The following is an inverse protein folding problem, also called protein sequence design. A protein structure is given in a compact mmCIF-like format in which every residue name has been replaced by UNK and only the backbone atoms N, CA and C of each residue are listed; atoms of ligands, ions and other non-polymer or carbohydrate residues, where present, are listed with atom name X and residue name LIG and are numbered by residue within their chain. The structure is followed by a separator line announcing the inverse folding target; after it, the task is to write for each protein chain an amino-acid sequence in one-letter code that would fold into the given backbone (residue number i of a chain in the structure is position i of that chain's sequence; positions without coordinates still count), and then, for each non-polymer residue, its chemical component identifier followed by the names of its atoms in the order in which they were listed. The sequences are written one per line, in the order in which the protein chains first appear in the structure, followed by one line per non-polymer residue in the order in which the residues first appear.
data_IF_423964549824
#
_entry.id   IF_423964549824
#
_cell.length_a   1.000
_cell.length_b   1.000
_cell.length_c   1.000
_cell.angle_alpha   90.00
_cell.angle_beta   90.00
_cell.angle_gamma   90.00
#
_symmetry.space_group_name_H-M   'P 1'
#
loop_
_entity.id
_entity.type
_entity.pdbx_description
1 polymer ?
#
# COMPACT_ATOMS: atom_id res chain seq x y z
N UNK A 1 -35.71 4.03 -0.70
CA UNK A 1 -34.91 2.69 -0.22
C UNK A 1 -33.64 2.00 -0.65
N UNK A 2 -33.53 1.94 -1.73
CA UNK A 2 -32.38 1.82 -2.73
C UNK A 2 -30.92 2.05 -1.80
N UNK A 3 -30.94 3.63 -1.71
CA UNK A 3 -30.10 4.65 -1.69
C UNK A 3 -29.44 4.28 0.09
N UNK A 4 -30.83 4.10 1.13
CA UNK A 4 -30.01 3.21 2.34
C UNK A 4 -29.88 2.27 2.76
N UNK A 5 -30.28 0.76 1.92
CA UNK A 5 -29.27 -0.14 2.23
C UNK A 5 -28.16 0.14 1.46
N UNK A 6 -27.71 0.59 -0.05
CA UNK A 6 -26.87 0.63 -0.24
C UNK A 6 -25.87 1.51 0.29
N UNK A 7 -25.98 2.49 1.43
CA UNK A 7 -25.27 2.96 2.10
C UNK A 7 -25.15 2.31 3.74
N UNK A 8 -26.12 1.46 3.53
CA UNK A 8 -25.87 1.06 5.26
C UNK A 8 -24.75 -0.02 4.59
N UNK A 9 -24.98 -1.07 3.63
CA UNK A 9 -24.20 -1.75 3.27
C UNK A 9 -22.47 -1.23 3.01
N UNK A 10 -22.09 0.14 2.55
CA UNK A 10 -21.21 0.56 2.24
C UNK A 10 -20.28 0.57 3.47
N UNK A 11 -21.36 1.42 4.44
CA UNK A 11 -20.69 1.73 5.97
C UNK A 11 -20.02 0.96 6.73
N UNK A 12 -21.20 -0.49 6.63
CA UNK A 12 -20.75 -1.77 7.15
C UNK A 12 -19.47 -2.51 6.28
N UNK A 13 -19.49 -2.91 5.08
CA UNK A 13 -18.54 -3.35 4.42
C UNK A 13 -17.27 -2.26 4.28
N UNK A 14 -17.14 -0.55 4.46
CA UNK A 14 -16.17 -0.01 4.99
C UNK A 14 -15.12 -0.05 6.05
N UNK A 15 -15.78 -0.88 7.33
CA UNK A 15 -14.77 -0.94 8.46
C UNK A 15 -14.60 -2.41 8.42
N UNK A 16 -15.05 -3.20 7.56
CA UNK A 16 -14.43 -5.09 7.46
C UNK A 16 -13.59 -4.95 6.47
N UNK A 17 -13.55 -4.36 5.11
CA UNK A 17 -12.86 -4.52 3.78
C UNK A 17 -11.03 -4.61 4.42
N UNK A 18 -10.68 -3.78 5.12
CA UNK A 18 -8.96 -4.11 5.36
C UNK A 18 -8.88 -4.50 6.97
N UNK A 19 -9.64 -5.79 7.49
CA UNK A 19 -9.35 -6.17 8.64
C UNK A 19 -8.62 -7.49 7.96
N UNK A 20 -7.55 -7.13 8.57
CA UNK A 20 -6.23 -8.34 8.54
C UNK A 20 -6.92 -9.88 8.51
N UNK A 21 -7.05 -10.50 7.52
CA UNK A 21 -6.99 -11.78 7.36
C UNK A 21 -6.11 -13.32 8.85
N UNK A 22 -6.94 -13.80 9.24
CA UNK A 22 -6.14 -14.80 10.10
C UNK A 22 -4.97 -15.58 9.53
N UNK A 23 -4.05 -16.03 10.13
CA UNK A 23 -2.92 -16.69 9.97
C UNK A 23 -3.15 -17.80 8.92
N UNK A 24 -4.30 -18.33 9.43
CA UNK A 24 -4.10 -19.30 8.31
C UNK A 24 -5.07 -19.64 7.04
N UNK A 25 -4.69 -18.26 6.78
CA UNK A 25 -5.01 -17.71 5.54
C UNK A 25 -4.54 -17.73 4.14
N UNK A 26 -2.31 -17.64 5.11
CA UNK A 26 -1.97 -17.33 4.14
C UNK A 26 -0.79 -18.79 4.14
N UNK A 27 -0.20 -18.73 2.93
CA UNK A 27 0.77 -20.09 3.28
C UNK A 27 2.63 -19.71 4.10
N UNK A 28 2.35 -19.97 5.10
CA UNK A 28 3.29 -19.88 5.97
C UNK A 28 4.74 -20.44 5.61
N UNK A 29 4.83 -21.39 4.77
CA UNK A 29 6.37 -21.57 4.06
C UNK A 29 6.86 -20.54 3.16
N UNK A 30 6.05 -19.78 2.64
CA UNK A 30 6.78 -18.41 1.33
C UNK A 30 6.97 -17.69 2.79
N UNK A 31 6.45 -17.09 3.73
CA UNK A 31 6.75 -15.80 4.54
C UNK A 31 7.98 -15.77 5.25
N UNK A 32 8.60 -16.36 4.69
CA UNK A 32 10.32 -16.36 5.30
C UNK A 32 11.06 -15.17 5.68
N UNK A 33 12.19 -14.41 6.41
CA UNK A 33 12.85 -13.30 6.37
C UNK A 33 13.19 -13.20 5.04
N UNK A 34 13.43 -11.61 4.92
CA UNK A 34 13.97 -11.26 3.56
C UNK A 34 15.12 -11.86 3.16
N UNK A 35 15.63 -12.31 1.88
CA UNK A 35 16.75 -13.26 1.31
C UNK A 35 17.69 -11.22 0.86
N UNK A 36 18.53 -11.41 1.23
CA UNK A 36 19.58 -9.98 1.03
C UNK A 36 21.27 -10.45 0.84
N UNK A 37 21.30 -10.47 -0.22
CA UNK A 37 22.89 -11.03 -1.33
C UNK A 37 23.12 -10.26 -1.72
N UNK A 38 24.88 -9.92 -1.70
CA UNK A 38 25.22 -8.96 -2.38
C UNK A 38 25.36 -8.92 -3.68
N UNK A 39 24.68 -8.00 -4.39
CA UNK A 39 24.51 -7.38 -6.36
C UNK A 39 25.98 -7.31 -6.97
N UNK A 40 26.27 -7.86 -8.44
CA UNK A 40 27.21 -7.52 -8.61
C UNK A 40 26.66 -6.17 -9.89
N UNK A 41 25.67 -6.12 -9.87
CA UNK A 41 24.57 -4.76 -10.39
C UNK A 41 25.55 -3.08 -10.16
N UNK A 42 26.17 -2.88 -11.48
CA UNK A 42 26.49 -1.50 -11.68
C UNK A 42 25.36 -0.53 -10.94
N UNK A 43 25.51 0.50 -10.92
CA UNK A 43 25.02 1.84 -11.48
C UNK A 43 24.43 2.38 -12.18
N UNK A 44 23.36 2.64 -12.28
CA UNK A 44 22.71 2.88 -13.75
C UNK A 44 21.60 4.21 -13.83
N UNK A 45 21.83 4.75 -15.16
CA UNK A 45 20.81 5.71 -14.64
C UNK A 45 19.52 5.73 -16.15
N UNK A 46 18.47 6.30 -15.33
CA UNK A 46 17.35 6.13 -15.73
C UNK A 46 16.50 7.82 -16.38
N UNK A 47 15.95 7.76 -17.25
CA UNK A 47 14.88 8.76 -17.50
C UNK A 47 13.85 8.69 -17.47
N UNK A 48 12.65 9.57 -16.98
CA UNK A 48 11.18 9.40 -16.54
C UNK A 48 11.07 10.40 -16.53
N UNK A 49 9.82 10.91 -17.66
CA UNK A 49 9.30 12.26 -17.56
C UNK A 49 10.26 13.52 -17.81
N UNK A 50 11.52 13.33 -18.34
CA UNK A 50 12.92 14.15 -18.65
C UNK A 50 13.62 14.61 -17.62
N UNK A 51 13.26 13.44 -16.82
CA UNK A 51 14.45 13.78 -15.29
C UNK A 51 14.87 12.99 -15.21
N UNK A 52 16.30 12.72 -14.69
CA UNK A 52 17.55 12.16 -14.78
C UNK A 52 17.45 11.44 -13.78
N UNK A 53 17.76 10.33 -13.38
CA UNK A 53 18.15 9.08 -11.96
C UNK A 53 18.78 8.55 -12.06
N UNK A 54 19.70 8.58 -10.78
CA UNK A 54 20.74 7.37 -10.78
C UNK A 54 20.24 6.53 -9.32
N UNK A 55 20.44 5.18 -9.59
CA UNK A 55 20.09 4.44 -9.15
C UNK A 55 21.71 3.40 -8.44
N UNK A 56 21.77 3.83 -7.53
CA UNK A 56 22.93 3.00 -6.91
C UNK A 56 22.87 1.46 -6.06
N UNK A 57 22.48 0.35 -6.62
CA UNK A 57 22.71 -0.96 -5.98
C UNK A 57 23.02 -1.48 -4.88
N UNK A 58 22.58 -1.91 -3.87
CA UNK A 58 23.46 -2.06 -2.36
C UNK A 58 23.60 -3.82 -2.60
N UNK A 59 22.22 -4.36 -2.73
CA UNK A 59 22.16 -5.97 -2.69
C UNK A 59 21.25 -6.09 -3.31
N UNK A 60 21.25 -7.38 -3.90
CA UNK A 60 19.99 -7.97 -4.47
C UNK A 60 19.07 -8.15 -3.07
N UNK A 61 17.65 -8.15 -3.37
CA UNK A 61 16.43 -7.98 -2.43
C UNK A 61 15.53 -9.18 -2.70
N UNK A 62 14.90 -9.51 -2.09
CA UNK A 62 13.65 -10.22 -2.38
C UNK A 62 12.68 -10.89 -0.44
N UNK A 63 11.37 -9.77 -0.97
CA UNK A 63 10.91 -9.70 0.68
C UNK A 63 9.71 -10.82 -0.01
N UNK A 64 9.21 -11.38 0.70
CA UNK A 64 7.36 -12.26 1.08
C UNK A 64 7.05 -11.64 2.08
N UNK A 65 5.76 -10.98 2.16
CA UNK A 65 5.39 -10.64 3.05
C UNK A 65 3.66 -9.92 3.08
N UNK A 66 3.15 -10.24 4.21
CA UNK A 66 1.70 -9.38 4.16
C UNK A 66 1.98 -7.39 4.39
N UNK A 67 1.27 -7.01 3.50
CA UNK A 67 0.89 -5.87 3.95
C UNK A 67 -0.07 -5.18 4.93
N UNK A 68 0.68 -4.43 5.90
CA UNK A 68 0.02 -4.53 7.20
C UNK A 68 -0.59 -2.79 7.39
N UNK A 69 0.29 -1.77 6.53
CA UNK A 69 -0.20 -0.44 6.16
C UNK A 69 0.25 0.38 4.84
N UNK A 70 0.38 1.12 4.45
CA UNK A 70 0.91 1.85 3.63
C UNK A 70 0.69 3.11 3.01
N UNK A 71 1.19 3.73 2.21
CA UNK A 71 1.49 5.22 2.46
C UNK A 71 1.63 5.64 1.19
N UNK A 72 0.78 6.47 0.19
CA UNK A 72 1.05 6.72 -1.04
C UNK A 72 2.48 8.11 -1.26
N UNK A 73 3.16 7.87 -1.51
CA UNK A 73 4.11 8.89 -1.86
C UNK A 73 3.49 9.83 -2.94
N UNK A 74 3.55 11.29 -2.52
CA UNK A 74 2.39 12.43 -2.80
C UNK A 74 1.56 12.32 -3.74
N UNK A 75 0.09 11.84 -3.79
CA UNK A 75 -0.59 12.24 -4.98
C UNK A 75 -1.75 11.69 -5.73
N UNK A 76 -2.46 10.65 -5.49
CA UNK A 76 -2.97 9.40 -6.26
C UNK A 76 -4.05 10.03 -6.99
N UNK A 77 -4.80 11.65 -6.73
CA UNK A 77 -5.40 12.34 -7.24
C UNK A 77 -5.27 12.51 -8.51
N UNK A 78 -3.88 12.77 -9.02
CA UNK A 78 -3.84 13.16 -10.02
C UNK A 78 -2.60 12.14 -11.33
N UNK A 79 -3.46 11.67 -12.00
CA UNK A 79 -2.99 11.35 -13.21
C UNK A 79 -2.18 12.29 -13.98
N UNK A 80 -2.46 13.85 -13.72
CA UNK A 80 -2.13 14.29 -14.66
C UNK A 80 -1.48 16.01 -14.05
N UNK A 81 -1.31 15.58 -12.82
CA UNK A 81 -0.93 16.79 -11.59
C UNK A 81 0.40 16.37 -10.81
N UNK A 82 1.32 15.81 -11.42
CA UNK A 82 2.58 15.81 -10.42
C UNK A 82 3.35 17.01 -10.20
N UNK A 83 2.50 17.98 -9.89
CA UNK A 83 2.92 19.62 -9.66
C UNK A 83 4.42 19.75 -8.62
N UNK A 84 3.92 19.36 -7.94
CA UNK A 84 4.66 19.33 -6.73
C UNK A 84 6.07 19.01 -6.25
N UNK A 85 6.23 17.46 -6.29
CA UNK A 85 7.46 17.00 -6.40
C UNK A 85 7.16 15.89 -7.77
N UNK A 86 8.47 16.42 -8.35
CA UNK A 86 8.92 15.86 -9.51
C UNK A 86 9.61 14.63 -9.82
N UNK A 87 9.20 13.59 -8.90
CA UNK A 87 9.34 12.59 -8.85
C UNK A 87 8.81 11.37 -8.89
N UNK A 88 9.07 10.87 -10.40
CA UNK A 88 7.81 10.04 -11.03
C UNK A 88 8.44 8.54 -10.98
N UNK A 89 9.62 7.90 -10.60
CA UNK A 89 9.40 6.21 -9.84
C UNK A 89 9.37 6.09 -8.63
N UNK A 90 9.01 7.61 -7.37
CA UNK A 90 9.14 6.98 -6.25
C UNK A 90 7.16 6.72 -6.01
N UNK A 91 6.56 5.55 -6.10
CA UNK A 91 5.38 5.45 -6.30
C UNK A 91 4.34 5.30 -4.64
N UNK A 92 5.49 4.73 -3.98
CA UNK A 92 4.42 4.26 -2.84
C UNK A 92 5.29 3.12 -1.43
N UNK A 93 5.14 3.42 -0.10
CA UNK A 93 5.47 3.19 1.07
C UNK A 93 4.80 1.57 0.84
N UNK A 94 5.25 0.62 1.36
CA UNK A 94 4.59 -0.62 1.83
C UNK A 94 4.91 -0.65 3.32
N UNK A 95 3.98 -1.10 4.37
CA UNK A 95 4.92 -2.01 5.32
C UNK A 95 4.60 -2.98 5.45
N UNK A 96 5.28 -3.87 5.87
CA UNK A 96 5.39 -5.55 5.99
C UNK A 96 5.54 -6.24 6.88
N UNK A 97 4.87 -7.64 7.01
CA UNK A 97 5.25 -8.22 8.39
C UNK A 97 5.26 -9.81 7.83
N UNK A 98 6.38 -10.58 8.40
CA UNK A 98 6.48 -12.05 7.85
C UNK A 98 6.77 -12.67 8.82
N UNK A 99 7.11 -14.08 8.75
CA UNK A 99 7.20 -14.92 9.38
C UNK A 99 6.58 -14.98 10.87
N UNK A 100 6.92 -14.88 12.47
CA UNK A 100 6.27 -15.34 13.67
C UNK A 100 5.45 -14.21 13.84
N UNK A 101 5.49 -12.58 13.32
CA UNK A 101 4.72 -11.82 13.44
C UNK A 101 3.19 -12.31 12.57
N UNK A 102 2.97 -12.88 11.36
CA UNK A 102 2.03 -13.31 11.01
C UNK A 102 1.44 -14.85 11.65
N UNK A 103 2.48 -15.79 11.84
CA UNK A 103 2.06 -17.44 12.53
C UNK A 103 1.72 -17.11 13.36
N UNK A 104 2.08 -16.43 14.86
CA UNK A 104 1.24 -15.85 15.85
C UNK A 104 -0.08 -15.31 15.78
N UNK A 105 -0.39 -14.66 14.65
CA UNK A 105 -1.51 -13.82 14.90
C UNK A 105 -1.33 -12.21 15.41
N UNK A 106 0.02 -11.95 16.47
CA UNK A 106 -0.13 -10.99 16.65
C UNK A 106 -0.02 -10.13 15.88
N UNK A 107 0.50 -9.75 14.61
CA UNK A 107 0.01 -8.36 13.61
C UNK A 107 -1.81 -7.98 13.73
N UNK A 108 -2.44 -9.06 13.63
CA UNK A 108 -4.07 -8.29 14.33
C UNK A 108 -4.04 -7.81 15.27
N UNK A 109 -3.41 -7.70 16.24
CA UNK A 109 -3.32 -6.90 17.14
C UNK A 109 -2.51 -5.69 17.32
N UNK A 110 -1.94 -5.20 16.55
CA UNK A 110 -0.56 -4.39 16.19
C UNK A 110 -1.64 -2.66 15.72
N UNK A 111 -1.41 -2.23 16.28
CA UNK A 111 -2.05 -0.83 15.02
C UNK A 111 -0.73 -0.26 14.35
N UNK A 112 -0.24 -0.64 12.81
CA UNK A 112 0.37 0.03 11.91
C UNK A 112 -0.05 1.56 11.18
N UNK A 113 1.14 2.44 11.35
CA UNK A 113 0.49 3.65 10.55
C UNK A 113 2.43 4.01 10.17
N UNK A 114 1.76 3.93 8.44
CA UNK A 114 3.48 4.26 7.81
C UNK A 114 3.19 6.01 7.03
N UNK A 115 4.41 6.05 6.95
CA UNK A 115 5.08 7.39 6.47
C UNK A 115 5.53 7.18 5.27
N UNK A 116 6.43 8.18 4.59
CA UNK A 116 7.38 7.98 3.76
C UNK A 116 9.04 7.85 4.19
N UNK A 117 8.94 7.36 5.41
CA UNK A 117 9.87 7.00 6.35
C UNK A 117 10.30 6.00 6.85
N UNK A 118 8.85 5.85 7.78
CA UNK A 118 8.83 4.83 9.15
C UNK A 118 7.56 4.53 9.35
N UNK A 119 7.55 2.88 9.41
CA UNK A 119 6.03 1.86 9.85
C UNK A 119 6.44 2.29 11.37
N UNK A 120 5.21 2.76 12.08
CA UNK A 120 5.04 3.13 13.35
C UNK A 120 4.44 1.97 13.61
N UNK A 121 4.46 1.40 14.68
CA UNK A 121 4.05 -0.02 15.43
C UNK A 121 3.19 0.56 17.12
N UNK A 122 2.49 0.52 17.39
CA UNK A 122 1.93 0.39 18.91
C UNK A 122 0.76 -0.94 18.63
N UNK A 123 0.85 -1.01 20.10
CA UNK A 123 0.16 -2.22 20.50
C UNK A 123 -0.35 -1.67 22.73
N UNK A 124 -1.71 -1.91 22.46
CA UNK A 124 -2.07 -1.66 24.16
C UNK A 124 -1.87 -2.56 24.97
N UNK A 125 -1.02 -3.72 25.35
CA UNK A 125 -1.01 -4.95 25.71
C UNK A 125 0.35 -4.98 25.82
N UNK A 126 1.10 -5.76 27.46
CA UNK A 126 2.23 -5.94 27.38
C UNK A 126 2.72 -7.41 26.52
N UNK A 127 1.82 -8.22 26.51
CA UNK A 127 1.32 -9.85 25.40
C UNK A 127 2.03 -9.67 24.01
N UNK A 128 1.06 -8.61 23.80
CA UNK A 128 1.30 -8.33 22.02
C UNK A 128 2.52 -7.64 21.99
N UNK A 129 3.18 -6.91 22.91
CA UNK A 129 4.45 -6.58 22.62
C UNK A 129 6.21 -7.30 22.83
N UNK A 130 5.37 -8.63 23.67
CA UNK A 130 6.33 -9.68 23.79
C UNK A 130 6.53 -10.43 22.65
N UNK A 131 5.21 -11.00 22.11
CA UNK A 131 5.21 -11.55 20.85
C UNK A 131 5.96 -10.89 19.50
N UNK A 132 5.54 -9.48 19.04
CA UNK A 132 5.88 -8.87 18.60
C UNK A 132 7.31 -8.93 17.97
N UNK A 133 7.33 -9.03 16.88
CA UNK A 133 9.13 -8.92 16.83
C UNK A 133 9.47 -8.13 15.74
N UNK A 134 9.79 -7.22 15.91
CA UNK A 134 10.79 -5.90 15.51
C UNK A 134 11.32 -6.07 14.06
N UNK A 135 11.81 -7.03 14.10
CA UNK A 135 12.90 -7.56 12.91
C UNK A 135 12.69 -8.27 11.84
N UNK A 136 11.24 -8.63 12.22
CA UNK A 136 10.09 -9.35 11.52
C UNK A 136 9.22 -8.38 10.51
N UNK A 137 9.46 -6.70 10.36
CA UNK A 137 8.89 -6.22 10.24
C UNK A 137 9.67 -4.67 9.20
N UNK A 138 9.35 -4.17 7.59
CA UNK A 138 9.90 -3.22 7.10
C UNK A 138 8.79 -2.40 6.33
N UNK A 139 9.79 -1.62 6.76
CA UNK A 139 9.24 -0.13 5.85
C UNK A 139 9.36 -0.26 4.63
N UNK A 140 8.99 -0.19 3.32
CA UNK A 140 9.71 -0.29 2.46
C UNK A 140 9.36 0.50 1.58
N UNK A 141 10.20 1.34 0.70
CA UNK A 141 10.12 2.44 -0.24
C UNK A 141 10.13 2.22 -1.29
N UNK A 142 9.33 1.75 -2.83
CA UNK A 142 8.96 1.23 -4.28
C UNK A 142 9.43 1.76 -5.11
N UNK A 143 10.67 2.01 -5.83
CA UNK A 143 10.53 2.68 -6.76
C UNK A 143 10.63 1.78 -8.09
N UNK A 144 10.31 2.32 -9.33
CA UNK A 144 10.33 1.57 -10.74
C UNK A 144 10.39 2.68 -11.74
N UNK A 145 10.91 2.41 -12.85
CA UNK A 145 10.16 3.39 -14.36
C UNK A 145 8.93 2.17 -14.99
N UNK A 146 8.87 0.82 -14.45
CA UNK A 146 8.19 -0.38 -15.31
C UNK A 146 6.42 0.08 -14.90
N UNK A 147 5.90 0.05 -16.08
CA UNK A 147 4.64 0.73 -16.12
C UNK A 147 3.83 -0.46 -15.26
N UNK A 148 4.09 -1.98 -15.76
CA UNK A 148 3.01 -2.91 -15.83
C UNK A 148 3.52 -3.12 -13.88
N UNK A 149 4.83 -3.24 -13.47
CA UNK A 149 4.92 -3.30 -12.06
C UNK A 149 4.43 -2.17 -11.40
N UNK A 150 4.58 -0.88 -11.38
CA UNK A 150 3.58 0.68 -11.06
C UNK A 150 1.92 -0.04 -10.65
N UNK A 151 1.38 -0.64 -12.13
CA UNK A 151 -0.01 -1.10 -12.02
C UNK A 151 -0.47 -1.92 -11.07
N UNK A 152 0.45 -3.36 -10.74
CA UNK A 152 0.16 -3.92 -9.94
C UNK A 152 1.16 -3.83 -8.40
N UNK A 153 1.82 -2.52 -8.47
CA UNK A 153 1.95 -2.22 -6.59
C UNK A 153 0.97 -1.28 -6.44
N UNK A 154 0.42 -0.70 -7.06
CA UNK A 154 -0.84 0.23 -7.16
C UNK A 154 -2.00 -0.44 -6.48
N UNK A 155 -1.97 -1.66 -6.87
CA UNK A 155 -3.40 -2.74 -6.33
C UNK A 155 -3.09 -3.11 -4.97
N UNK A 156 -1.46 -3.06 -4.33
CA UNK A 156 -1.77 -3.45 -3.10
C UNK A 156 -2.71 -2.85 -2.29
N UNK A 157 -3.46 -3.78 -1.29
CA UNK A 157 -3.96 -3.24 -0.21
C UNK A 157 -3.54 -3.96 1.10
N UNK A 158 -4.01 -3.47 2.59
CA UNK A 158 -3.91 -3.70 3.31
C UNK A 158 -4.29 -5.02 3.65
N UNK A 159 -3.78 -6.15 4.30
CA UNK A 159 -3.62 -7.85 4.21
C UNK A 159 -3.28 -8.76 3.29
N UNK A 160 -2.64 -8.08 1.78
CA UNK A 160 -2.35 -8.58 1.19
C UNK A 160 -1.45 -9.38 0.92
N UNK A 161 -0.65 -10.36 0.70
CA UNK A 161 0.35 -10.92 0.74
C UNK A 161 0.71 -10.93 -1.07
N UNK A 162 1.90 -10.21 -0.63
CA UNK A 162 2.72 -9.74 -1.74
C UNK A 162 4.25 -10.41 -1.90
N UNK A 163 4.77 -10.60 -2.70
CA UNK A 163 6.22 -10.86 -3.19
C UNK A 163 6.74 -10.13 -4.20
N UNK A 164 8.34 -9.22 -3.23
CA UNK A 164 8.75 -8.65 -4.46
C UNK A 164 10.13 -8.50 -4.63
N UNK A 165 10.72 -8.29 -5.61
CA UNK A 165 12.22 -8.34 -6.13
C UNK A 165 12.69 -7.35 -6.77
N UNK A 166 13.69 -6.88 -6.66
CA UNK A 166 14.56 -5.51 -6.95
C UNK A 166 16.43 -5.85 -6.49
N UNK A 167 16.42 -4.95 -6.08
CA UNK A 167 17.56 -3.88 -5.49
C UNK A 167 17.54 -3.09 -4.18
N UNK A 168 17.99 -3.22 -3.09
CA UNK A 168 18.49 -2.18 -2.21
C UNK A 168 19.32 -1.80 -2.80
N UNK A 169 18.46 0.10 -2.99
CA UNK A 169 18.89 1.02 -3.83
C UNK A 169 19.16 2.24 -3.31
N UNK A 170 20.47 3.46 -3.28
CA UNK A 170 20.27 4.10 -3.14
C UNK A 170 19.40 5.01 -4.13
N UNK A 171 18.73 6.37 -4.33
CA UNK A 171 18.26 6.85 -5.35
C UNK A 171 18.95 8.57 -5.36
N UNK A 172 19.24 9.30 -6.34
CA UNK A 172 19.17 10.44 -6.88
C UNK A 172 18.71 10.76 -8.12
N UNK A 173 17.94 11.88 -7.81
CA UNK A 173 17.37 12.88 -8.70
C UNK A 173 18.26 13.90 -9.18
N UNK A 174 18.99 13.53 -10.36
CA UNK A 174 20.07 14.66 -10.72
C UNK A 174 18.76 16.30 -10.64
N UNK A 175 18.07 16.29 -11.48
CA UNK A 175 17.28 18.06 -11.90
C UNK A 175 16.69 18.07 -10.80
N UNK A 176 15.99 17.43 -9.95
CA UNK A 176 15.81 18.31 -8.70
C UNK A 176 16.47 17.97 -7.23
N UNK A 177 17.79 17.55 -7.53
CA UNK A 177 19.06 17.12 -6.35
C UNK A 177 18.42 16.69 -5.08
N UNK A 178 17.45 16.14 -5.22
CA UNK A 178 16.70 14.66 -4.12
C UNK A 178 17.94 13.50 -4.36
N UNK A 179 18.45 13.41 -2.82
CA UNK A 179 18.62 12.20 -3.10
C UNK A 179 18.58 11.48 -1.82
N UNK A 180 17.79 10.22 -1.63
CA UNK A 180 17.61 8.91 -0.54
C UNK A 180 18.66 7.63 -0.75
N UNK A 181 18.79 7.40 0.47
CA UNK A 181 19.48 6.15 0.72
C UNK A 181 18.63 5.23 1.34
N UNK A 182 19.02 3.65 1.21
CA UNK A 182 18.71 2.62 2.12
C UNK A 182 19.09 2.11 2.94
N UNK A 183 18.47 1.61 3.97
CA UNK A 183 18.61 0.79 5.04
C UNK A 183 19.03 -0.88 4.33
N UNK A 184 19.93 -1.30 4.98
CA UNK A 184 20.59 -2.96 4.28
C UNK A 184 21.04 -3.57 5.84
N UNK A 185 19.99 -2.87 6.96
CA UNK A 185 20.19 -3.90 8.52
C UNK A 185 18.77 -4.14 8.67
N UNK A 186 18.39 -5.18 9.51
CA UNK A 186 17.36 -5.97 9.73
C UNK A 186 17.16 -5.34 11.36
N UNK A 187 17.37 -4.27 12.19
CA UNK A 187 17.59 -4.06 13.60
C UNK A 187 17.82 -2.54 13.62
N UNK A 188 17.66 -2.08 12.59
CA UNK A 188 17.54 -0.17 12.62
C UNK A 188 15.90 0.01 13.11
N UNK A 189 16.14 1.17 13.52
CA UNK A 189 14.70 1.36 14.01
C UNK A 189 14.77 3.22 13.74
N UNK A 190 13.20 3.65 13.35
CA UNK A 190 13.18 4.75 13.25
C UNK A 190 13.38 5.53 11.84
N UNK A 191 14.13 6.68 11.97
CA UNK A 191 13.85 7.77 10.62
C UNK A 191 15.15 6.78 9.71
N UNK A 192 15.92 5.83 9.74
CA UNK A 192 16.39 5.31 8.54
C UNK A 192 16.22 3.54 8.58
N UNK A 193 15.53 2.74 9.01
CA UNK A 193 14.98 1.61 8.77
C UNK A 193 14.07 1.64 7.19
N UNK A 194 14.23 2.14 6.42
CA UNK A 194 13.56 2.29 5.65
C UNK A 194 14.29 1.81 4.35
N UNK A 195 13.90 0.78 3.71
CA UNK A 195 14.57 0.10 2.42
C UNK A 195 13.59 0.71 1.16
N UNK A 196 14.75 1.34 0.68
CA UNK A 196 14.39 1.51 -0.92
C UNK A 196 14.81 0.71 -1.57
N UNK A 197 14.23 0.66 -2.39
CA UNK A 197 13.82 -0.81 -3.13
C UNK A 197 13.74 -0.21 -4.74
N UNK A 198 14.79 -0.38 -5.46
CA UNK A 198 14.36 -0.67 -7.28
C UNK A 198 13.59 -1.97 -7.50
N UNK A 199 12.06 -1.99 -8.38
CA UNK A 199 11.61 -2.95 -8.05
C UNK A 199 11.98 -3.72 -9.32
N UNK A 200 12.74 -4.85 -9.68
CA UNK A 200 12.62 -5.87 -10.95
C UNK A 200 11.50 -6.48 -10.87
N UNK A 201 10.17 -6.92 -9.99
CA UNK A 201 9.42 -7.91 -9.60
C UNK A 201 8.73 -7.18 -8.55
N UNK A 202 6.85 -7.25 -9.11
CA UNK A 202 6.49 -7.40 -8.18
C UNK A 202 4.92 -7.86 -7.86
N UNK A 203 4.47 -8.94 -7.30
CA UNK A 203 3.36 -9.76 -7.64
C UNK A 203 2.97 -9.77 -6.05
N UNK A 204 1.08 -9.78 -6.32
CA UNK A 204 0.27 -9.47 -5.64
C UNK A 204 0.09 -11.35 -5.35
N UNK A 205 0.36 -12.11 -3.92
CA UNK A 205 0.41 -13.07 -4.51
C UNK A 205 -0.73 -13.75 -3.56
N UNK A 206 -1.36 -13.49 -2.79
CA UNK A 206 -3.04 -13.55 -2.49
C UNK A 206 -4.08 -11.94 -1.93
N UNK A 207 -4.77 -11.99 -2.50
CA UNK A 207 -5.81 -10.70 -2.30
C UNK A 207 -6.55 -10.96 -0.66
N UNK A 208 -6.82 -9.91 -0.25
CA UNK A 208 -7.56 -10.21 1.06
C UNK A 208 -8.67 -9.74 1.03
N UNK A 209 -9.80 -10.43 1.29
CA UNK A 209 -11.22 -9.88 1.59
C UNK A 209 -11.77 -9.48 0.49
N UNK A 210 -11.47 -10.48 -1.06
CA UNK A 210 -11.92 -9.81 -2.12
C UNK A 210 -13.08 -10.00 -2.46
N UNK A 211 -14.17 -10.10 -1.67
CA UNK A 211 -15.67 -10.67 -1.90
C UNK A 211 -16.13 -9.42 -0.86
N UNK A 212 -15.73 -9.18 0.34
CA UNK A 212 -15.85 -7.93 0.94
C UNK A 212 -15.79 -6.61 0.02
N UNK A 213 -14.41 -6.71 -0.69
CA UNK A 213 -14.15 -5.60 -1.83
C UNK A 213 -15.04 -5.21 -3.02
N UNK A 214 -15.21 -6.19 -3.22
CA UNK A 214 -15.40 -6.49 -4.11
C UNK A 214 -17.64 -5.68 -3.53
N UNK A 215 -17.90 -6.25 -2.68
CA UNK A 215 -19.57 -5.76 -2.37
C UNK A 215 -19.15 -4.36 -1.66
N UNK A 216 -17.91 -4.07 -1.22
CA UNK A 216 -17.92 -2.56 -0.58
C UNK A 216 -18.11 -1.64 -2.27
N UNK A 217 -17.42 -2.05 -3.36
CA UNK A 217 -17.54 -1.11 -4.47
C UNK A 217 -18.28 -0.94 -5.25
N UNK A 218 -19.40 -2.16 -5.24
CA UNK A 218 -20.61 -2.26 -5.76
C UNK A 218 -21.78 -1.64 -4.97
N UNK A 219 -21.37 -1.49 -3.86
CA UNK A 219 -23.05 -0.82 -2.49
C UNK A 219 -22.47 0.95 -2.56
N UNK A 220 -20.98 1.49 -3.16
CA UNK A 220 -20.24 2.52 -3.48
C UNK A 220 -21.27 3.32 -4.51
N UNK A 221 -20.72 2.28 -5.91
CA UNK A 221 -21.83 2.85 -6.79
C UNK A 221 -23.03 2.95 -6.81
N UNK A 222 -23.77 1.82 -5.86
CA UNK A 222 -25.33 1.56 -5.90
C UNK A 222 -25.74 3.19 -5.28
N UNK A 223 -25.25 3.31 -4.15
CA UNK A 223 -24.91 4.59 -3.76
C UNK A 223 -25.23 6.07 -4.51
N UNK A 224 -23.85 6.04 -5.35
CA UNK A 224 -23.65 7.37 -5.91
C UNK A 224 -24.61 7.44 -7.13
N UNK A 225 -25.52 5.88 -7.69
CA UNK A 225 -26.06 6.13 -8.87
C UNK A 225 -27.71 6.45 -8.29
N UNK A 226 -27.81 6.09 -6.94
CA UNK A 226 -29.34 5.88 -6.98
C UNK A 226 -29.62 7.54 -5.96
N UNK A 227 -28.38 8.00 -5.38
CA UNK A 227 -28.36 9.50 -4.89
C UNK A 227 -28.45 10.07 -6.35
N UNK A 228 -27.91 10.14 -7.26
CA UNK A 228 -27.80 11.04 -9.07
C UNK A 228 -29.09 11.01 -8.74
N UNK A 229 -29.80 9.70 -9.32
CA UNK A 229 -31.23 9.06 -9.46
C UNK A 229 -32.38 10.18 -8.82
N UNK A 230 -32.23 9.80 -7.42
CA UNK A 230 -33.04 10.64 -6.90
C UNK A 230 -33.16 12.79 -7.14
N UNK A 231 -31.91 13.50 -7.23
CA UNK A 231 -31.45 14.37 -7.43
C UNK A 231 -31.69 15.19 -8.71
N UNK A 232 -32.06 13.90 -9.56
CA UNK A 232 -32.67 14.22 -11.01
C UNK A 232 -34.27 14.22 -11.33
N UNK A 233 -34.65 12.65 -9.89
CA UNK A 233 -36.35 12.94 -10.01
C UNK A 233 -36.67 14.28 -9.06
N UNK A 234 -35.84 14.74 -8.69
CA UNK A 234 -36.37 16.37 -7.99
C UNK A 234 -36.88 17.06 -9.06
N UNK A 235 -36.23 17.38 -9.91
CA UNK A 235 -35.96 18.15 -10.96
C UNK A 235 -37.10 17.88 -12.26
N UNK A 236 -37.22 16.73 -12.20
CA UNK A 236 -37.88 16.13 -13.58
C UNK A 236 -39.44 16.30 -12.90
N UNK A 237 -39.46 15.60 -11.46
CA UNK A 237 -41.01 15.40 -10.65
C UNK A 237 -41.76 16.86 -11.10
N UNK A 238 -43.14 16.64 -11.72
CA UNK A 238 -43.88 18.41 -11.85
C UNK A 238 -44.02 18.63 -10.72
N UNK A 239 -43.87 19.89 -10.48
CA UNK A 239 -44.59 20.56 -8.88
C UNK A 239 -46.04 20.66 -9.35
N UNK A 240 -46.68 19.48 -8.46
CA UNK A 240 -48.27 20.06 -8.09
C UNK A 240 -48.30 21.36 -8.02
N UNK A 241 -48.92 22.48 -8.36
CA UNK A 241 -48.86 23.48 -7.62
C UNK A 241 -50.91 23.53 -6.86
N UNK A 242 -50.41 23.96 -5.08
CA UNK A 242 -50.93 23.32 -4.59
C UNK A 242 -52.77 24.34 -5.12
N UNK A 243 -53.48 23.48 -5.72
CA UNK A 243 -54.67 24.24 -5.39
C UNK A 243 -55.18 24.77 -4.41
N UNK A 244 -55.46 25.67 -3.76
CA UNK A 244 -56.11 25.92 -2.70
C UNK A 244 -57.85 26.05 -3.08
N UNK A 245 -58.59 25.63 -2.28
CA UNK A 245 -59.98 25.52 -2.63
C UNK A 245 -60.32 26.37 -0.87
#
# INVERSE_FOLDING_TARGET
MLFLLSLLVLTVTYFLKDRLPDPGYYDMTTLSPPLQEPTSQKAFTLTVNHQHYVIRPQYEYQLNGVVVSYNNSDGFGDIWHHKRWQDFINLRDLCVVWGDNVRTGVYKKVHFNSDSWTCWVSWSDRQTGEMFKGNALSNNHLLTDNLAIKRTLMQAEVGDQIRLRGVLAEYANQDTRFKRGTSVSRDDTGNGACETIYLSQFIIVKKANPGLRALYTAALWSTILSFIAWVVMIFIAPHRKYQRR
#
